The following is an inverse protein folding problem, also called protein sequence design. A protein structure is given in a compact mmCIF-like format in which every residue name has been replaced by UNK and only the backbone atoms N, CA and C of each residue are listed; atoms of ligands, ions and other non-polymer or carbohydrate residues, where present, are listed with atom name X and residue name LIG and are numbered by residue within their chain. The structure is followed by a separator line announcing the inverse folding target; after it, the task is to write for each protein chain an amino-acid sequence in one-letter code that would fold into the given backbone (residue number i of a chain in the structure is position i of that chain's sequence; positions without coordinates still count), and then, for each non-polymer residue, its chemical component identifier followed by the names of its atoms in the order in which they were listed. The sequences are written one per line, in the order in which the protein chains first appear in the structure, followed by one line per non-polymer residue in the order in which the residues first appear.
data_IF_083131947326
#
_entry.id   IF_083131947326
#
_cell.length_a   1.000
_cell.length_b   1.000
_cell.length_c   1.000
_cell.angle_alpha   90.00
_cell.angle_beta   90.00
_cell.angle_gamma   90.00
#
_symmetry.space_group_name_H-M   'P 1'
#
loop_
_entity.id
_entity.type
_entity.pdbx_description
1 polymer ?
#
# COMPACT_ATOMS: atom_id res chain seq x y z
N UNK A 1 1.48 -59.17 17.48
CA UNK A 1 1.28 -58.90 16.59
C UNK A 1 0.98 -57.04 16.78
N UNK A 2 1.78 -56.50 16.09
CA UNK A 2 1.92 -55.16 16.45
C UNK A 2 1.03 -54.36 14.72
N UNK A 3 -0.27 -53.72 15.58
CA UNK A 3 -0.44 -52.84 14.62
C UNK A 3 0.17 -51.73 13.60
N UNK A 4 0.88 -51.92 12.28
CA UNK A 4 1.38 -51.36 11.93
C UNK A 4 0.45 -50.05 11.48
N UNK A 5 0.93 -48.74 11.48
CA UNK A 5 0.37 -47.56 11.33
C UNK A 5 0.65 -46.73 10.10
N UNK A 6 -0.50 -46.77 9.30
CA UNK A 6 -0.56 -46.43 7.98
C UNK A 6 0.35 -44.85 7.78
N UNK A 7 1.52 -45.09 7.28
CA UNK A 7 2.35 -43.76 7.02
C UNK A 7 1.65 -42.31 6.32
N UNK A 8 0.23 -42.88 5.29
CA UNK A 8 -0.45 -41.91 4.80
C UNK A 8 -1.37 -41.20 5.87
N UNK A 9 -1.73 -41.55 7.08
CA UNK A 9 -2.29 -40.45 8.20
C UNK A 9 -1.58 -39.69 8.16
N UNK A 10 -0.30 -39.62 8.61
CA UNK A 10 0.79 -38.31 9.04
C UNK A 10 0.94 -37.26 7.79
N UNK A 11 1.18 -37.89 6.67
CA UNK A 11 0.61 -37.46 5.02
C UNK A 11 -0.03 -35.93 5.25
N UNK A 12 -1.47 -36.26 5.83
CA UNK A 12 -2.46 -35.33 5.52
C UNK A 12 -2.51 -34.59 6.56
N UNK A 13 -1.79 -34.49 7.72
CA UNK A 13 -1.54 -33.66 9.15
C UNK A 13 -1.39 -32.46 8.79
N UNK A 14 0.05 -32.32 7.55
CA UNK A 14 0.14 -30.88 7.32
C UNK A 14 -0.78 -30.30 6.41
N UNK A 15 -1.54 -29.63 7.46
CA UNK A 15 -2.48 -29.03 7.20
C UNK A 15 -1.81 -27.84 6.67
N UNK A 16 -2.00 -27.08 5.62
CA UNK A 16 -1.46 -26.21 4.67
C UNK A 16 -1.70 -25.03 5.59
N UNK A 17 -0.64 -24.64 5.91
CA UNK A 17 -0.47 -23.24 7.30
C UNK A 17 -0.97 -21.99 6.01
N UNK A 18 -2.21 -22.21 6.93
CA UNK A 18 -3.10 -20.92 5.97
C UNK A 18 -2.43 -19.35 5.75
N UNK A 19 -1.72 -18.97 4.84
CA UNK A 19 -1.01 -18.06 4.40
C UNK A 19 -1.73 -16.87 5.22
N UNK A 20 -1.13 -16.24 6.17
CA UNK A 20 -1.80 -15.09 7.23
C UNK A 20 -0.77 -13.85 7.01
N UNK A 21 -1.79 -13.10 6.14
CA UNK A 21 -1.31 -12.21 5.56
C UNK A 21 -1.13 -10.31 6.61
N UNK A 22 -0.46 -10.66 7.39
CA UNK A 22 0.08 -10.04 8.50
C UNK A 22 -0.01 -8.87 8.52
N UNK A 23 0.94 -8.30 6.86
CA UNK A 23 1.06 -7.14 6.70
C UNK A 23 0.56 -6.21 5.03
N UNK A 24 -0.72 -7.80 5.32
CA UNK A 24 -1.69 -7.09 4.19
C UNK A 24 -1.34 -7.64 2.99
N UNK A 25 -0.26 -8.59 2.65
CA UNK A 25 0.68 -9.03 1.86
C UNK A 25 -0.84 -10.03 0.90
N UNK A 26 -1.59 -9.87 0.66
CA UNK A 26 -2.24 -10.72 0.31
C UNK A 26 -1.88 -11.81 -1.40
N UNK A 27 -1.57 -12.50 -2.01
CA UNK A 27 -1.11 -13.34 -3.02
C UNK A 27 -2.36 -13.36 -4.21
N UNK A 28 -3.04 -12.68 -3.82
CA UNK A 28 -4.33 -12.31 -5.31
C UNK A 28 -5.12 -10.71 -4.79
N UNK A 29 -4.00 -9.93 -4.33
CA UNK A 29 -5.06 -8.44 -4.07
C UNK A 29 -5.77 -7.93 -5.28
N UNK A 30 -5.38 -7.76 -6.53
CA UNK A 30 -5.63 -7.39 -7.39
C UNK A 30 -7.15 -8.49 -7.52
N UNK A 31 -6.55 -9.61 -7.52
CA UNK A 31 -8.11 -10.13 -8.29
C UNK A 31 -9.02 -10.15 -7.22
N UNK A 32 -9.12 -9.92 -5.86
CA UNK A 32 -10.53 -9.57 -5.22
C UNK A 32 -10.54 -8.01 -5.14
N UNK A 33 -10.03 -7.29 -5.41
CA UNK A 33 -9.91 -5.63 -5.59
C UNK A 33 -10.53 -4.85 -6.73
N UNK A 34 -10.46 -5.29 -7.73
CA UNK A 34 -10.72 -5.15 -9.33
C UNK A 34 -12.40 -5.90 -9.58
N UNK A 35 -12.26 -7.25 -9.45
CA UNK A 35 -13.79 -7.89 -9.54
C UNK A 35 -13.37 -8.56 -10.83
N UNK A 36 -14.10 -9.25 -11.11
CA UNK A 36 -14.01 -10.26 -12.40
C UNK A 36 -14.43 -9.69 -13.49
N UNK A 37 -14.94 -8.94 -13.48
CA UNK A 37 -15.98 -7.69 -14.56
C UNK A 37 -14.84 -6.46 -15.35
N UNK A 38 -14.40 -5.86 -14.37
CA UNK A 38 -13.26 -4.84 -14.67
C UNK A 38 -11.94 -5.37 -15.41
N UNK A 39 -11.96 -4.55 -16.41
CA UNK A 39 -10.40 -4.61 -17.23
C UNK A 39 -9.38 -3.56 -16.63
N UNK A 40 -9.76 -2.96 -15.60
CA UNK A 40 -8.92 -1.80 -15.03
C UNK A 40 -9.37 -1.72 -13.59
N UNK A 41 -8.20 -1.09 -12.95
CA UNK A 41 -8.04 -0.51 -11.55
C UNK A 41 -9.15 0.60 -11.34
N UNK A 42 -9.89 0.75 -11.19
CA UNK A 42 -10.72 1.74 -10.70
C UNK A 42 -10.33 3.50 -10.25
N UNK A 43 -8.92 3.01 -9.05
CA UNK A 43 -8.19 3.82 -8.88
C UNK A 43 -7.39 4.89 -9.94
N UNK A 44 -7.12 4.42 -10.92
CA UNK A 44 -6.54 4.74 -11.99
C UNK A 44 -7.48 5.97 -13.20
N UNK A 45 -9.03 5.88 -12.56
CA UNK A 45 -10.08 6.75 -13.17
C UNK A 45 -10.15 8.02 -12.25
N UNK A 46 -9.32 8.33 -11.25
CA UNK A 46 -9.51 9.62 -10.55
C UNK A 46 -8.10 10.13 -10.56
N UNK A 47 -7.04 9.44 -11.15
CA UNK A 47 -5.71 10.24 -11.10
C UNK A 47 -5.66 11.00 -12.12
N UNK A 48 -4.91 11.97 -12.11
CA UNK A 48 -4.62 12.89 -12.96
C UNK A 48 -3.03 12.64 -13.60
N UNK A 49 -3.03 12.67 -14.83
CA UNK A 49 -2.21 12.90 -15.80
C UNK A 49 -0.57 13.53 -15.03
N UNK A 50 -0.80 15.04 -14.94
CA UNK A 50 -0.15 15.80 -14.56
C UNK A 50 0.58 15.93 -13.26
N UNK A 51 0.04 14.65 -12.51
CA UNK A 51 0.49 14.24 -11.39
C UNK A 51 2.27 13.13 -12.28
N UNK A 52 1.90 12.21 -13.00
CA UNK A 52 2.82 11.65 -13.30
C UNK A 52 3.77 11.51 -14.60
N UNK A 53 3.39 12.23 -15.65
CA UNK A 53 4.02 12.53 -16.79
C UNK A 53 4.87 12.80 -16.61
N UNK A 54 6.33 12.47 -17.14
CA UNK A 54 7.86 13.13 -16.78
C UNK A 54 8.25 12.92 -15.59
N UNK A 55 7.76 12.55 -14.75
CA UNK A 55 7.47 12.76 -13.14
C UNK A 55 8.20 11.39 -12.51
N UNK A 56 8.98 11.44 -11.99
CA UNK A 56 9.80 10.38 -10.77
C UNK A 56 8.52 10.01 -9.61
N UNK A 57 8.55 9.05 -9.52
CA UNK A 57 7.42 8.37 -8.74
C UNK A 57 7.66 7.58 -7.83
N UNK A 58 7.56 7.02 -7.10
CA UNK A 58 7.31 5.92 -5.78
C UNK A 58 5.72 5.48 -5.40
N UNK A 59 5.55 4.21 -5.43
CA UNK A 59 4.32 3.16 -5.15
C UNK A 59 4.62 2.17 -4.03
N UNK A 60 4.54 2.73 -2.45
CA UNK A 60 4.74 2.23 -1.15
C UNK A 60 3.35 1.32 -0.77
N UNK A 61 4.01 0.03 -0.80
CA UNK A 61 2.86 -1.04 -0.69
C UNK A 61 2.79 -2.07 -2.45
N UNK A 62 3.13 -1.49 -3.41
CA UNK A 62 3.07 -2.10 -4.34
C UNK A 62 1.86 -3.37 -4.73
N UNK A 63 2.79 -4.91 -3.86
CA UNK A 63 2.38 -5.96 -4.16
C UNK A 63 2.97 -6.32 -5.12
N UNK A 64 2.08 -7.20 -5.97
CA UNK A 64 2.38 -7.60 -7.37
C UNK A 64 2.91 -6.25 -8.34
N UNK A 65 2.74 -5.02 -8.41
CA UNK A 65 3.13 -3.81 -8.72
C UNK A 65 2.20 -3.96 -10.09
N UNK A 66 1.14 -4.64 -9.97
CA UNK A 66 -0.25 -4.79 -10.93
C UNK A 66 -0.26 -2.93 -11.64
N UNK A 67 -0.76 -1.96 -10.41
CA UNK A 67 -1.41 -0.69 -10.29
C UNK A 67 -0.23 0.04 -10.75
N UNK A 68 1.40 -0.59 -10.06
CA UNK A 68 2.48 0.48 -10.34
C UNK A 68 3.04 0.36 -12.25
N UNK A 69 2.87 -0.35 -12.72
CA UNK A 69 2.70 -1.02 -14.20
C UNK A 69 1.63 -0.31 -14.76
N UNK A 70 0.32 -0.19 -14.21
CA UNK A 70 -0.67 0.65 -14.78
C UNK A 70 -0.58 1.76 -14.96
N UNK A 71 0.14 2.25 -13.66
CA UNK A 71 0.58 4.07 -13.68
C UNK A 71 1.55 4.21 -14.53
N UNK A 72 2.29 3.50 -14.78
CA UNK A 72 3.60 4.14 -15.50
C UNK A 72 3.27 3.92 -17.24
N UNK A 73 2.52 2.77 -17.30
CA UNK A 73 1.52 3.39 -18.46
C UNK A 73 0.79 4.06 -19.22
N UNK A 74 -0.10 4.18 -18.35
CA UNK A 74 -1.40 4.97 -18.61
C UNK A 74 -0.75 6.57 -18.01
N UNK A 75 0.24 7.10 -17.78
CA UNK A 75 0.17 8.07 -17.20
C UNK A 75 2.00 9.05 -18.05
N UNK A 76 2.59 7.74 -18.13
CA UNK A 76 4.15 8.05 -18.87
C UNK A 76 4.76 8.78 -18.15
N UNK A 77 5.08 7.84 -16.90
CA UNK A 77 5.85 8.13 -15.53
C UNK A 77 7.18 8.25 -16.34
N UNK A 78 8.12 9.18 -15.99
CA UNK A 78 9.81 9.32 -16.20
C UNK A 78 10.19 7.83 -15.26
N UNK A 79 9.83 7.76 -14.32
CA UNK A 79 10.36 6.32 -13.57
C UNK A 79 9.21 6.19 -12.15
N UNK A 80 8.95 4.85 -11.88
CA UNK A 80 8.24 4.61 -10.85
C UNK A 80 8.67 3.35 -10.32
N UNK A 81 9.21 3.69 -8.55
CA UNK A 81 9.51 2.62 -7.98
C UNK A 81 8.85 2.23 -7.37
N UNK A 82 8.16 0.58 -7.47
CA UNK A 82 7.45 -0.02 -6.13
C UNK A 82 7.96 -1.01 -5.20
N UNK A 83 7.84 -0.13 -4.00
CA UNK A 83 8.18 -0.66 -2.75
C UNK A 83 7.45 -1.71 -2.30
N UNK A 84 7.56 -2.95 -1.50
CA UNK A 84 6.93 -3.89 -0.61
C UNK A 84 7.72 -4.32 0.24
N UNK A 85 7.02 -4.83 1.25
CA UNK A 85 7.72 -5.75 2.36
C UNK A 85 8.50 -6.64 2.31
N UNK A 86 7.20 -7.20 1.48
CA UNK A 86 7.59 -8.96 1.18
C UNK A 86 8.32 -8.81 -0.71
N UNK A 87 8.91 -10.28 -0.37
CA UNK A 87 9.45 -10.44 -1.69
C UNK A 87 8.95 -11.03 -3.11
N UNK A 88 7.66 -10.70 -3.33
CA UNK A 88 6.66 -11.39 -3.86
C UNK A 88 7.16 -11.01 -4.88
N UNK A 89 6.32 -12.14 -6.05
CA UNK A 89 6.63 -12.06 -7.68
C UNK A 89 6.28 -10.81 -7.89
N UNK A 90 6.68 -10.02 -8.42
CA UNK A 90 6.18 -8.25 -9.44
C UNK A 90 6.20 -8.95 -10.15
N UNK A 91 4.98 -8.57 -11.18
CA UNK A 91 4.30 -8.73 -12.29
C UNK A 91 5.77 -8.58 -13.04
N UNK A 92 5.71 -9.67 -14.19
CA UNK A 92 6.83 -9.21 -15.20
C UNK A 92 6.94 -7.70 -16.47
N UNK A 93 7.71 -7.43 -16.36
CA UNK A 93 8.04 -6.28 -17.11
C UNK A 93 8.32 -6.74 -18.40
N UNK A 94 8.11 -5.77 -19.54
CA UNK A 94 8.43 -5.92 -20.79
C UNK A 94 8.15 -4.63 -21.63
N UNK A 95 9.89 -4.84 -22.32
CA UNK A 95 9.84 -3.72 -23.62
C UNK A 95 10.37 -2.76 -22.62
N UNK A 96 9.86 -1.24 -22.85
CA UNK A 96 10.80 -0.03 -22.43
C UNK A 96 9.81 0.01 -21.20
N UNK A 97 9.58 -1.19 -20.18
CA UNK A 97 8.58 -1.17 -19.01
C UNK A 97 10.27 -0.81 -17.65
N UNK A 98 10.70 -2.28 -18.49
CA UNK A 98 12.38 -2.44 -17.61
C UNK A 98 12.94 -0.69 -17.40
N UNK A 99 12.71 0.16 -18.00
CA UNK A 99 13.54 1.35 -18.42
C UNK A 99 12.99 2.33 -16.96
N UNK A 100 11.77 2.13 -17.24
CA UNK A 100 10.80 3.19 -16.11
C UNK A 100 9.85 2.36 -15.14
N UNK A 101 10.11 1.42 -14.86
CA UNK A 101 9.72 0.75 -13.62
C UNK A 101 10.58 -0.04 -13.28
N UNK A 102 10.87 -0.13 -11.76
CA UNK A 102 11.43 -0.80 -10.79
C UNK A 102 11.13 -1.50 -9.56
N UNK A 103 11.11 -2.10 -9.60
CA UNK A 103 10.60 -2.64 -7.48
C UNK A 103 11.70 -3.17 -6.74
N UNK A 104 11.28 -2.95 -5.53
CA UNK A 104 12.64 -3.04 -4.46
C UNK A 104 11.63 -3.59 -3.18
N UNK A 105 12.19 -5.00 -2.80
CA UNK A 105 11.88 -5.52 -1.35
C UNK A 105 12.49 -4.24 -0.44
N UNK A 106 11.83 -3.66 0.33
CA UNK A 106 12.05 -3.05 1.59
C UNK A 106 10.68 -2.82 2.76
N UNK A 107 11.08 -2.26 4.19
CA UNK A 107 9.90 -1.68 4.81
C UNK A 107 10.24 -0.54 4.76
N UNK A 108 8.77 0.47 4.28
CA UNK A 108 9.08 1.86 4.44
C UNK A 108 9.04 2.53 5.53
N UNK A 109 9.45 1.73 6.68
CA UNK A 109 8.98 2.31 7.98
C UNK A 109 10.28 1.99 8.66
N UNK A 110 11.34 1.72 8.01
CA UNK A 110 13.05 1.95 8.46
C UNK A 110 13.27 3.44 7.87
N UNK A 111 14.23 3.65 8.90
CA UNK A 111 15.02 4.81 8.65
C UNK A 111 15.85 5.08 7.09
N UNK A 112 15.13 5.99 6.70
CA UNK A 112 15.46 6.52 4.91
C UNK A 112 16.63 7.49 5.56
N UNK A 113 17.49 7.19 6.05
CA UNK A 113 18.70 8.08 5.91
C UNK A 113 18.96 8.88 4.86
N UNK A 114 19.36 8.15 3.92
CA UNK A 114 19.82 8.72 2.34
C UNK A 114 18.94 8.87 1.58
N UNK A 115 17.69 9.05 1.75
CA UNK A 115 16.47 9.29 0.69
C UNK A 115 15.83 10.80 0.91
N UNK A 116 16.03 11.62 0.44
CA UNK A 116 15.71 12.99 0.45
C UNK A 116 15.30 13.53 -1.28
N UNK A 117 14.35 14.11 -1.24
CA UNK A 117 13.50 15.15 -2.41
C UNK A 117 14.35 13.91 -3.77
N UNK A 118 13.33 12.91 -4.21
CA UNK A 118 14.01 11.90 -4.80
C UNK A 118 12.38 12.12 -6.16
N UNK A 119 11.53 12.11 -5.46
CA UNK A 119 10.13 11.93 -6.15
C UNK A 119 9.54 13.33 -6.43
N UNK A 120 8.55 13.05 -7.20
CA UNK A 120 7.45 14.28 -7.75
C UNK A 120 6.58 14.10 -6.96
N UNK A 121 6.06 12.33 -7.01
CA UNK A 121 4.82 12.41 -6.67
C UNK A 121 4.80 10.90 -5.99
N UNK A 122 3.88 10.51 -4.77
CA UNK A 122 3.92 9.65 -3.84
C UNK A 122 3.06 8.80 -3.96
N UNK A 123 2.52 7.52 -4.17
CA UNK A 123 1.28 6.72 -3.80
C UNK A 123 1.29 5.87 -3.00
N UNK A 124 0.32 6.03 -1.80
CA UNK A 124 0.06 5.40 -0.54
C UNK A 124 -1.10 4.47 -0.64
N UNK A 125 -1.01 3.78 -1.67
CA UNK A 125 -2.82 3.27 -1.32
C UNK A 125 -2.92 2.10 -0.57
N UNK A 126 -4.02 1.85 0.46
CA UNK A 126 -4.25 0.72 1.55
C UNK A 126 -3.05 0.49 2.13
N UNK A 127 -2.38 1.14 2.37
CA UNK A 127 -1.13 0.75 3.15
C UNK A 127 -0.93 1.45 4.44
N UNK A 128 -2.13 2.22 5.03
CA UNK A 128 -1.67 2.82 6.14
C UNK A 128 -2.41 1.96 7.30
N UNK A 129 -3.46 1.46 7.29
CA UNK A 129 -4.34 0.33 8.25
C UNK A 129 -2.86 -1.04 8.36
N UNK A 130 -1.95 -1.47 7.37
CA UNK A 130 -1.26 -2.52 7.92
C UNK A 130 -0.22 -2.10 8.68
N UNK A 131 0.38 -1.00 8.30
CA UNK A 131 1.87 -0.13 9.05
C UNK A 131 1.46 0.04 10.62
N UNK A 132 0.11 0.70 10.81
CA UNK A 132 -0.55 1.28 12.06
C UNK A 132 -0.98 0.01 12.98
N UNK A 133 -1.48 -1.00 12.11
CA UNK A 133 -1.17 -2.30 13.03
C UNK A 133 0.05 -3.08 13.44
N UNK A 134 0.91 -3.06 12.46
CA UNK A 134 2.39 -3.73 12.71
C UNK A 134 3.35 -3.20 13.55
N UNK A 135 3.35 -1.36 13.48
CA UNK A 135 4.33 -0.38 14.11
C UNK A 135 3.33 0.85 15.10
N UNK A 136 1.95 0.57 15.66
CA UNK A 136 1.23 2.02 16.25
C UNK A 136 1.65 2.84 15.51
N UNK A 137 1.24 4.05 16.29
CA UNK A 137 0.86 5.62 16.05
C UNK A 137 2.45 5.99 15.63
N UNK A 138 3.73 5.37 16.03
CA UNK A 138 4.75 5.62 15.88
C UNK A 138 5.03 5.13 14.16
N UNK A 139 4.67 4.11 14.12
CA UNK A 139 5.39 3.98 12.65
C UNK A 139 4.68 4.15 11.65
N UNK A 140 3.17 4.61 11.34
CA UNK A 140 2.06 5.66 10.86
C UNK A 140 3.44 7.22 10.39
N UNK A 141 3.03 8.00 11.97
CA UNK A 141 3.58 9.14 11.85
C UNK A 141 5.27 9.13 11.01
N UNK A 142 5.83 7.84 11.43
CA UNK A 142 7.36 7.39 11.01
C UNK A 142 6.93 7.48 8.91
N UNK A 143 6.23 6.53 8.75
CA UNK A 143 5.92 6.46 7.07
C UNK A 143 5.12 7.46 6.84
N UNK A 144 4.66 8.90 7.00
CA UNK A 144 4.19 10.29 6.70
C UNK A 144 5.91 10.99 6.93
N UNK A 145 6.13 10.86 7.90
CA UNK A 145 7.32 12.10 7.67
C UNK A 145 8.70 11.34 6.48
N UNK A 146 8.79 9.79 6.40
CA UNK A 146 9.12 9.37 5.45
C UNK A 146 9.20 10.30 4.21
N UNK A 147 7.76 9.52 3.94
CA UNK A 147 6.78 10.36 2.42
C UNK A 147 7.26 11.77 2.14
N UNK A 148 7.36 12.60 3.21
CA UNK A 148 7.21 13.74 2.95
C UNK A 148 8.58 14.28 2.85
N UNK A 149 9.86 13.65 3.55
CA UNK A 149 11.17 13.78 3.05
C UNK A 149 11.82 13.65 1.13
N UNK A 150 11.41 12.13 0.91
CA UNK A 150 11.14 11.65 -0.06
C UNK A 150 10.72 12.42 -1.28
N UNK A 151 9.57 13.54 -1.13
CA UNK A 151 8.99 14.08 -1.90
C UNK A 151 10.23 15.43 -1.71
N UNK A 152 10.09 15.97 -3.49
CA UNK A 152 10.50 17.03 -3.63
C UNK A 152 9.57 18.34 -3.42
N UNK A 153 10.26 19.57 -3.34
CA UNK A 153 9.53 20.77 -3.06
C UNK A 153 7.97 20.80 -4.30
N UNK A 154 6.93 20.97 -4.20
CA UNK A 154 6.12 21.15 -4.99
C UNK A 154 5.25 19.91 -4.75
N UNK A 155 6.02 18.46 -4.61
CA UNK A 155 5.54 16.98 -4.70
C UNK A 155 4.56 17.22 -4.30
N UNK A 156 3.87 15.84 -4.34
CA UNK A 156 2.36 15.12 -4.17
C UNK A 156 2.18 13.82 -3.59
N UNK A 157 1.60 13.67 -2.38
CA UNK A 157 1.22 12.77 -1.78
C UNK A 157 -0.42 12.26 -2.05
N UNK A 158 -0.51 10.89 -3.02
CA UNK A 158 -1.42 10.59 -3.10
C UNK A 158 -2.22 9.38 -2.37
N UNK A 159 -2.62 9.53 -1.15
CA UNK A 159 -3.35 8.26 -0.36
C UNK A 159 -4.76 8.13 -0.72
N UNK A 160 -4.69 6.78 -0.35
CA UNK A 160 -6.42 5.93 -0.07
C UNK A 160 -6.07 5.09 1.58
N UNK A 161 -6.41 5.80 2.55
CA UNK A 161 -6.72 5.45 3.83
C UNK A 161 -7.19 4.29 3.99
N UNK A 162 -7.44 3.49 4.50
CA UNK A 162 -8.51 2.37 4.85
C UNK A 162 -9.53 2.89 6.37
N UNK A 163 -10.48 2.77 5.84
CA UNK A 163 -11.39 2.96 6.76
C UNK A 163 -11.35 2.35 8.22
N UNK A 164 -11.57 2.68 10.14
CA UNK A 164 -11.47 1.61 10.87
C UNK A 164 -12.01 0.34 10.82
N UNK A 165 -13.49 0.95 10.50
CA UNK A 165 -14.21 -0.80 10.38
C UNK A 165 -13.16 -1.91 9.43
N UNK A 166 -12.19 -1.51 8.87
CA UNK A 166 -11.71 -2.64 8.37
C UNK A 166 -10.15 -3.12 9.61
N UNK A 167 -9.71 -2.09 10.71
CA UNK A 167 -8.98 -2.31 11.34
C UNK A 167 -9.87 -3.39 12.46
N UNK A 168 -10.65 -2.79 12.80
CA UNK A 168 -11.63 -4.06 13.62
C UNK A 168 -12.00 -5.28 13.07
N UNK A 169 -11.74 -5.23 11.83
CA UNK A 169 -11.99 -6.56 11.21
C UNK A 169 -10.55 -7.47 10.97
N UNK A 170 -9.14 -6.44 11.16
CA UNK A 170 -7.98 -7.23 10.83
C UNK A 170 -6.95 -7.24 11.97
N UNK A 171 -7.21 -6.56 12.64
CA UNK A 171 -6.27 -6.66 14.33
C UNK A 171 -5.86 -7.50 15.05
N UNK A 172 -6.64 -8.75 14.64
CA UNK A 172 -5.77 -10.48 15.21
C UNK A 172 -5.39 -10.97 14.39
N UNK A 173 -4.73 -10.09 13.51
CA UNK A 173 -3.67 -11.17 12.47
C UNK A 173 -2.65 -11.74 12.81
N UNK A 174 -2.45 -11.15 14.44
CA UNK A 174 -0.81 -11.06 15.12
C UNK A 174 -1.16 -11.07 16.51
N UNK A 175 -0.83 -11.10 17.40
CA UNK A 175 -0.50 -10.43 18.39
C UNK A 175 -0.04 -8.60 18.47
N UNK A 176 0.71 -8.23 17.37
CA UNK A 176 1.77 -7.46 17.79
C UNK A 176 0.34 -6.62 17.31
N UNK A 177 -0.37 -6.83 16.29
CA UNK A 177 -1.77 -5.98 15.56
C UNK A 177 -2.90 -6.23 16.38
N UNK A 178 -2.86 -6.72 17.42
CA UNK A 178 -4.18 -6.61 18.23
C UNK A 178 -3.67 -5.63 19.53
N UNK A 179 -2.53 -6.05 19.77
CA UNK A 179 -1.89 -4.98 20.92
C UNK A 179 -1.95 -3.17 20.64
N UNK A 180 -1.45 -3.56 19.43
CA UNK A 180 -1.11 -1.83 18.98
C UNK A 180 -2.76 -1.67 18.64
N UNK A 181 -3.93 -2.08 17.94
CA UNK A 181 -4.94 -1.93 17.50
C UNK A 181 -5.30 -0.94 18.92
N UNK A 182 -5.68 -1.79 20.03
CA UNK A 182 -5.56 -0.88 21.13
C UNK A 182 -5.47 0.19 21.50
N UNK A 183 -4.05 0.23 21.67
CA UNK A 183 -3.07 1.73 21.71
C UNK A 183 -3.31 2.39 21.25
N UNK A 184 -4.15 1.89 19.89
CA UNK A 184 -3.99 3.52 18.67
C UNK A 184 -5.01 4.68 18.84
N UNK A 185 -4.23 6.07 19.40
CA UNK A 185 -4.73 7.22 19.74
C UNK A 185 -4.92 8.08 18.56
N UNK A 186 -4.40 7.74 16.70
CA UNK A 186 -4.56 8.10 15.77
C UNK A 186 -5.35 7.62 14.76
N UNK A 187 -6.91 7.27 15.07
CA UNK A 187 -7.63 6.57 13.89
C UNK A 187 -7.30 7.31 12.56
N UNK A 188 -8.05 6.67 11.47
CA UNK A 188 -7.36 7.09 10.27
C UNK A 188 -8.32 8.74 9.92
N UNK A 189 -9.26 9.18 10.63
CA UNK A 189 -9.62 10.66 10.56
C UNK A 189 -9.23 11.61 11.32
N UNK A 190 -7.71 11.31 11.80
CA UNK A 190 -7.32 12.25 12.57
C UNK A 190 -5.31 12.49 11.21
N UNK A 191 -5.86 11.47 10.35
CA UNK A 191 -4.65 11.85 9.11
C UNK A 191 -4.59 12.75 8.90
N UNK A 192 -5.18 13.61 8.53
CA UNK A 192 -5.34 14.91 7.56
C UNK A 192 -4.76 15.84 8.43
N UNK A 193 -5.26 15.91 9.79
CA UNK A 193 -4.31 16.92 11.09
C UNK A 193 -2.80 16.87 10.92
N UNK A 194 -2.28 15.17 11.08
CA UNK A 194 -1.11 14.62 11.02
C UNK A 194 -0.59 15.57 10.32
N UNK A 195 -1.00 14.93 8.64
CA UNK A 195 -0.07 15.53 7.78
C UNK A 195 0.03 17.11 6.75
N UNK A 196 -0.79 17.86 7.77
CA UNK A 196 -0.82 18.68 7.78
C UNK A 196 -0.41 19.69 9.06
N UNK A 197 -0.41 19.36 10.06
CA UNK A 197 -0.48 20.24 11.03
C UNK A 197 1.20 19.74 11.26
N UNK A 198 1.40 18.34 11.37
CA UNK A 198 2.64 17.64 12.54
C UNK A 198 3.91 17.46 11.44
N UNK A 199 3.46 16.86 9.68
CA UNK A 199 4.25 16.32 8.78
C UNK A 199 4.78 17.91 8.24
N UNK A 200 3.57 18.79 8.09
CA UNK A 200 3.87 20.18 7.05
C UNK A 200 3.54 19.63 5.61
N UNK A 201 2.49 18.96 5.21
CA UNK A 201 1.66 19.07 3.75
C UNK A 201 1.33 20.43 4.04
N UNK A 202 1.15 21.77 3.21
CA UNK A 202 0.46 22.50 2.64
C UNK A 202 -1.39 22.73 2.75
N UNK A 203 -1.31 21.61 1.54
CA UNK A 203 -2.95 21.54 1.56
C UNK A 203 -3.29 20.42 0.98
N UNK A 204 -4.76 20.31 1.26
CA UNK A 204 -5.20 18.88 0.77
C UNK A 204 -6.30 18.92 -0.22
N UNK A 205 -6.24 17.84 -0.99
CA UNK A 205 -7.85 17.67 -2.28
C UNK A 205 -8.43 16.54 -1.50
N UNK A 206 -9.87 16.83 -1.86
CA UNK A 206 -10.62 15.50 -1.44
C UNK A 206 -10.39 15.16 -3.29
N UNK A 207 -10.10 14.34 -3.61
CA UNK A 207 -10.37 13.32 -5.33
C UNK A 207 -11.54 12.78 -5.08
N UNK A 208 -12.06 11.67 -4.11
CA UNK A 208 -13.34 11.21 -4.15
C UNK A 208 -13.25 11.01 -2.59
N UNK A 209 -14.49 11.02 -2.17
CA UNK A 209 -15.28 10.12 -0.69
C UNK A 209 -15.30 9.08 -1.33
N UNK A 210 -15.66 8.26 -2.40
CA UNK A 210 -15.82 7.48 -2.33
C UNK A 210 -15.29 6.84 -3.93
N UNK A 211 -14.52 5.79 -4.37
CA UNK A 211 -13.72 5.17 -5.70
C UNK A 211 -15.24 4.42 -6.36
N UNK A 212 -15.74 5.59 -7.39
CA UNK A 212 -16.04 5.11 -7.98
C UNK A 212 -15.85 3.56 -9.48
N UNK A 213 -17.01 2.56 -9.38
CA UNK A 213 -16.41 1.42 -10.14
C UNK A 213 -16.00 0.28 -8.77
N UNK A 214 -15.69 0.82 -7.87
CA UNK A 214 -15.18 0.12 -6.94
C UNK A 214 -15.58 -1.00 -6.12
N UNK A 215 -15.55 -2.18 -6.05
CA UNK A 215 -16.24 -3.82 -5.50
C UNK A 215 -16.41 -3.32 -3.85
N UNK A 216 -17.44 -3.50 -3.43
CA UNK A 216 -17.89 -3.16 -2.19
C UNK A 216 -16.94 -3.43 -0.72
N UNK A 217 -16.58 -2.55 -0.14
CA UNK A 217 -15.64 -2.58 0.72
C UNK A 217 -14.13 -1.80 0.45
N UNK A 218 -13.75 -1.53 -0.57
CA UNK A 218 -13.15 -0.82 -1.45
C UNK A 218 -13.25 0.56 -2.01
N UNK A 219 -14.18 0.93 -2.05
CA UNK A 219 -15.04 2.48 -2.16
C UNK A 219 -14.70 3.12 -0.92
N UNK A 220 -13.67 3.98 -1.41
CA UNK A 220 -12.56 4.36 -0.29
C UNK A 220 -12.41 5.79 -0.63
N UNK A 221 -12.01 6.99 0.22
CA UNK A 221 -11.69 8.10 -0.42
C UNK A 221 -10.39 8.23 -1.00
N UNK A 222 -9.95 9.29 -1.56
CA UNK A 222 -8.63 9.84 -2.00
C UNK A 222 -8.22 10.74 -1.40
N UNK A 223 -7.01 11.44 -1.25
CA UNK A 223 -6.77 12.64 -0.95
C UNK A 223 -5.35 12.69 -1.80
N UNK A 224 -5.38 14.28 -1.72
CA UNK A 224 -3.86 14.45 -2.90
C UNK A 224 -3.68 15.78 -1.73
N UNK A 225 -2.23 15.52 -0.62
CA UNK A 225 -1.36 15.95 -0.25
C UNK A 225 -0.33 16.83 -0.98
N UNK A 226 -0.58 18.11 -1.25
CA UNK A 226 0.98 19.05 -1.73
C UNK A 226 1.92 19.52 -0.65
N UNK A 227 2.87 19.49 -0.63
CA UNK A 227 4.35 19.75 0.13
C UNK A 227 4.75 20.58 -0.05
#
# INVERSE_FOLDING_TARGET
MSKEENPKQEKKNLRRKKHIAIYGNYKNYYGYRIGQQEKEDPRLSVLRREWFEGKDCLDIGCNQGLLTISIAKKFNCRHILGIDIDAGESSPLEGNLLERVSFRKQNFVDKLQWLTEKYDTVVCFSVTKWIHLNWGDDGLIMLFTNIWRVLRPGGILVLEPQPWKSYQKNHQVSETATYNFHNILFPPDHFQDILLDKIGFRTVENITNALPGSVVGFDRPIFAYHK
#
